data_IF_472583446965
#
_entry.id   IF_472583446965
#
_cell.length_a   1.000
_cell.length_b   1.000
_cell.length_c   1.000
_cell.angle_alpha   90.00
_cell.angle_beta   90.00
_cell.angle_gamma   90.00
#
_symmetry.space_group_name_H-M   'P 1'
#
loop_
_entity.id
_entity.type
_entity.pdbx_description
1 polymer ?
#
# COMPACT_ATOMS: atom_id res chain seq x y z
N UNK A 1 5.18 6.81 9.65
CA UNK A 1 5.95 5.91 8.67
C UNK A 1 6.25 6.40 7.28
N UNK A 2 7.39 7.41 8.29
CA UNK A 2 8.28 7.81 7.16
C UNK A 2 9.14 7.18 6.16
N UNK A 3 9.68 7.17 4.78
CA UNK A 3 9.99 6.62 3.92
C UNK A 3 11.28 5.41 4.35
N UNK A 4 12.18 6.43 5.26
CA UNK A 4 13.20 5.52 6.21
C UNK A 4 12.92 4.28 6.76
N UNK A 5 11.51 4.32 7.03
CA UNK A 5 10.98 3.10 7.79
C UNK A 5 9.96 2.20 7.08
N UNK A 6 9.80 2.33 5.38
CA UNK A 6 8.99 1.63 4.62
C UNK A 6 9.22 1.44 3.40
N UNK A 7 10.49 2.24 3.13
CA UNK A 7 10.82 2.49 1.79
C UNK A 7 12.48 1.42 2.08
N UNK A 8 12.51 0.14 1.20
CA UNK A 8 13.64 -0.51 0.50
C UNK A 8 13.91 -0.39 -0.75
N UNK A 9 15.41 -0.56 -1.26
CA UNK A 9 15.05 -0.90 -2.50
C UNK A 9 15.07 -2.52 -3.00
N UNK A 10 14.74 -2.33 -4.42
CA UNK A 10 13.89 -3.93 -5.09
C UNK A 10 14.67 -3.45 -6.42
N UNK A 11 14.97 -5.07 -6.91
CA UNK A 11 15.63 -5.59 -7.68
C UNK A 11 15.23 -6.61 -8.53
N UNK A 12 14.82 -6.49 -9.77
CA UNK A 12 13.84 -7.28 -10.50
C UNK A 12 15.46 -7.89 -11.97
N UNK A 13 15.79 -9.36 -12.17
CA UNK A 13 16.74 -9.57 -13.46
C UNK A 13 15.60 -10.75 -14.25
N UNK A 14 15.45 -10.01 -15.54
CA UNK A 14 14.73 -10.45 -16.07
C UNK A 14 15.45 -10.71 -17.70
N UNK A 15 16.50 -11.24 -17.78
CA UNK A 15 17.57 -10.68 -19.30
C UNK A 15 16.42 -10.74 -20.44
N UNK A 16 15.48 -11.40 -20.42
CA UNK A 16 14.81 -11.28 -21.89
C UNK A 16 13.50 -10.36 -22.09
N UNK A 17 13.16 -9.79 -21.19
CA UNK A 17 12.10 -8.56 -20.98
C UNK A 17 12.67 -7.46 -20.42
N UNK A 18 13.90 -7.18 -19.47
CA UNK A 18 13.94 -5.86 -18.98
C UNK A 18 15.38 -5.52 -19.85
N UNK A 19 15.60 -4.24 -19.93
CA UNK A 19 16.45 -3.61 -20.76
C UNK A 19 17.93 -3.48 -19.24
N UNK A 20 18.91 -3.92 -19.45
CA UNK A 20 19.87 -3.47 -18.64
C UNK A 20 20.22 -2.49 -18.24
N UNK A 21 20.16 -2.13 -16.63
CA UNK A 21 20.50 -0.76 -16.11
C UNK A 21 19.39 -0.23 -16.22
N UNK A 22 18.44 -0.56 -16.37
CA UNK A 22 17.03 0.47 -16.39
C UNK A 22 16.72 0.56 -14.52
N UNK A 23 15.92 1.85 -14.51
CA UNK A 23 15.52 2.03 -13.43
C UNK A 23 13.99 2.41 -13.49
N UNK A 24 13.42 2.30 -12.97
CA UNK A 24 12.37 3.08 -12.80
C UNK A 24 11.29 3.88 -10.81
N UNK A 25 10.70 4.67 -11.21
CA UNK A 25 10.09 5.16 -9.47
C UNK A 25 8.38 4.65 -9.56
N UNK A 26 7.91 3.51 -10.36
CA UNK A 26 6.98 2.96 -9.67
C UNK A 26 6.85 2.49 -8.69
N UNK A 27 5.71 2.72 -7.78
CA UNK A 27 5.67 2.82 -5.95
C UNK A 27 5.03 1.09 -6.69
N UNK A 28 5.44 -0.18 -5.33
CA UNK A 28 5.57 -1.52 -5.53
C UNK A 28 6.30 -1.77 -3.81
N UNK A 29 5.29 -2.99 -3.63
CA UNK A 29 5.77 -3.56 -2.63
C UNK A 29 6.03 -5.14 -2.56
N UNK A 30 6.26 -5.62 -1.49
CA UNK A 30 6.48 -7.35 -1.66
C UNK A 30 4.76 -8.31 -1.74
N UNK A 31 4.25 -7.05 -1.03
CA UNK A 31 2.04 -8.10 -1.38
C UNK A 31 2.28 -7.84 -3.34
N UNK A 32 2.98 -7.51 -4.02
CA UNK A 32 2.83 -7.29 -5.25
C UNK A 32 3.61 -8.52 -5.98
N UNK A 33 4.33 -9.44 -5.38
CA UNK A 33 5.35 -10.41 -5.36
C UNK A 33 4.12 -11.79 -5.74
N UNK A 34 2.97 -12.21 -5.51
CA UNK A 34 2.16 -13.34 -5.34
C UNK A 34 1.39 -12.95 -6.49
N UNK A 35 0.98 -11.85 -6.95
CA UNK A 35 -0.28 -11.46 -7.98
C UNK A 35 0.90 -11.58 -9.77
N UNK A 36 2.51 -10.94 -9.00
CA UNK A 36 2.77 -10.91 -10.43
C UNK A 36 3.13 -12.28 -10.87
N UNK A 37 3.60 -13.33 -9.90
CA UNK A 37 4.16 -14.62 -10.41
C UNK A 37 2.78 -15.37 -10.87
N UNK A 38 1.34 -15.17 -10.33
CA UNK A 38 0.18 -15.54 -10.84
C UNK A 38 -0.44 -14.98 -12.12
N UNK A 39 -0.17 -13.80 -12.53
CA UNK A 39 0.29 -13.17 -14.00
C UNK A 39 0.79 -13.54 -14.73
N UNK A 40 2.11 -14.01 -14.28
CA UNK A 40 3.12 -14.54 -15.42
C UNK A 40 3.09 -15.69 -16.01
N UNK A 41 2.63 -16.80 -15.00
CA UNK A 41 2.22 -18.00 -15.10
C UNK A 41 1.12 -18.24 -15.70
N UNK A 42 0.39 -17.39 -16.34
CA UNK A 42 -1.16 -17.33 -16.66
C UNK A 42 -1.81 -18.15 -15.92
N UNK A 43 -1.96 -18.45 -14.41
CA UNK A 43 -3.02 -19.34 -13.20
C UNK A 43 -3.52 -18.31 -12.73
N UNK A 44 -4.76 -19.23 -12.17
CA UNK A 44 -5.69 -18.21 -11.23
C UNK A 44 -5.39 -18.89 -10.06
N UNK A 45 -5.86 -18.08 -9.02
CA UNK A 45 -4.98 -18.23 -7.89
C UNK A 45 -5.75 -19.26 -7.12
N UNK A 46 -5.51 -20.19 -5.92
CA UNK A 46 -6.25 -20.97 -5.58
C UNK A 46 -7.49 -20.96 -4.93
N UNK A 47 -7.74 -19.61 -4.31
CA UNK A 47 -8.77 -19.79 -3.78
C UNK A 47 -9.11 -17.97 -3.97
N UNK A 48 -11.34 -17.68 -3.47
CA UNK A 48 -11.09 -16.59 -3.68
C UNK A 48 -10.85 -15.50 -2.53
N UNK A 49 -10.14 -15.75 -1.67
CA UNK A 49 -9.22 -14.83 -0.53
C UNK A 49 -9.02 -13.17 -1.59
N UNK A 50 -8.89 -12.33 -0.73
CA UNK A 50 -8.88 -10.96 -1.11
C UNK A 50 -7.45 -10.86 -1.32
N UNK A 51 -7.06 -9.93 -2.47
CA UNK A 51 -5.10 -10.28 -2.47
C UNK A 51 -5.13 -8.61 -2.89
N UNK A 52 -4.15 -8.51 -1.65
CA UNK A 52 -3.96 -6.44 -2.06
C UNK A 52 -3.30 -6.15 -2.48
N UNK A 53 -2.55 -7.07 -3.18
CA UNK A 53 -1.09 -6.74 -4.39
C UNK A 53 -2.19 -6.37 -5.71
N UNK A 54 -0.77 -5.87 -6.63
CA UNK A 54 -1.06 -5.87 -8.03
C UNK A 54 -0.13 -6.36 -8.81
N UNK A 55 -0.38 -6.84 -9.90
CA UNK A 55 0.81 -7.46 -10.55
C UNK A 55 1.65 -6.19 -10.77
N UNK A 56 3.26 -6.18 -11.11
CA UNK A 56 4.05 -5.97 -12.09
C UNK A 56 4.22 -6.15 -13.05
N UNK A 57 4.09 -7.01 -13.59
CA UNK A 57 3.84 -7.83 -15.13
C UNK A 57 3.75 -6.56 -16.19
N UNK A 58 2.53 -5.37 -16.34
CA UNK A 58 2.10 -4.34 -17.17
C UNK A 58 3.30 -3.31 -16.74
N UNK A 59 4.09 -2.99 -15.73
CA UNK A 59 5.35 -2.03 -15.47
C UNK A 59 6.20 -3.05 -16.46
N UNK A 60 6.71 -3.78 -15.67
CA UNK A 60 8.01 -4.55 -16.69
C UNK A 60 7.76 -4.38 -18.27
N UNK A 61 6.65 -4.82 -18.44
CA UNK A 61 6.21 -4.75 -20.11
C UNK A 61 6.35 -3.34 -20.59
N UNK A 62 6.06 -1.93 -19.68
CA UNK A 62 6.06 -0.72 -20.30
C UNK A 62 4.90 -0.22 -20.76
N UNK A 63 3.97 -1.40 -20.03
CA UNK A 63 2.45 -1.09 -20.20
C UNK A 63 1.75 -0.14 -19.26
N UNK A 64 2.19 0.19 -18.16
CA UNK A 64 2.05 0.95 -17.63
C UNK A 64 3.24 1.80 -16.77
N UNK A 65 3.02 3.13 -16.19
CA UNK A 65 3.70 3.66 -15.71
C UNK A 65 3.52 4.42 -14.20
N UNK A 66 2.22 3.74 -13.38
CA UNK A 66 2.12 4.26 -12.43
C UNK A 66 0.62 2.92 -11.55
N UNK A 67 0.78 2.88 -10.28
CA UNK A 67 0.20 1.86 -9.56
C UNK A 67 -1.07 1.90 -9.49
N UNK A 68 -1.83 1.05 -10.07
CA UNK A 68 -3.30 1.65 -10.33
C UNK A 68 -4.04 1.83 -8.73
N UNK A 69 -3.60 0.73 -7.95
CA UNK A 69 -4.35 0.72 -6.45
C UNK A 69 -3.60 1.48 -5.80
N UNK A 70 -3.96 2.14 -4.99
CA UNK A 70 -2.98 2.54 -3.81
C UNK A 70 -2.18 1.51 -3.08
N UNK A 71 -1.00 2.08 -2.01
CA UNK A 71 -0.52 1.27 -1.26
C UNK A 71 -0.23 1.53 0.35
N UNK A 72 -1.11 1.11 1.03
CA UNK A 72 -1.13 1.19 2.41
C UNK A 72 -0.18 0.38 3.32
N UNK A 73 -0.32 1.37 4.57
CA UNK A 73 0.94 0.36 5.73
C UNK A 73 -0.42 1.23 6.76
N UNK A 74 0.17 0.02 7.59
CA UNK A 74 -0.57 0.17 8.96
C UNK A 74 0.27 -0.77 10.93
N UNK A 75 0.60 0.53 11.56
CA UNK A 75 1.63 0.38 12.21
C UNK A 75 0.93 0.67 13.47
N UNK A 76 0.85 0.48 14.53
CA UNK A 76 0.61 0.94 16.10
C UNK A 76 -0.24 2.03 16.17
N UNK A 77 -1.91 1.66 15.32
CA UNK A 77 -3.10 2.93 15.15
C UNK A 77 -2.37 4.00 14.41
N UNK A 78 -1.09 3.85 13.66
CA UNK A 78 -0.82 5.25 12.56
C UNK A 78 -1.19 3.81 10.99
N UNK A 79 -1.47 4.87 10.75
CA UNK A 79 -0.91 4.33 8.56
C UNK A 79 -0.68 5.79 8.01
N UNK A 80 0.56 4.78 6.63
CA UNK A 80 0.76 5.69 5.49
C UNK A 80 0.09 5.23 4.60
N UNK A 81 -0.58 6.34 3.66
CA UNK A 81 -1.44 5.81 2.21
C UNK A 81 -0.87 6.49 1.14
N UNK A 82 -0.12 5.64 -0.01
CA UNK A 82 0.22 6.26 -0.92
C UNK A 82 -0.83 5.99 -1.95
N UNK A 83 -1.20 7.03 -2.89
CA UNK A 83 -1.69 6.91 -4.34
C UNK A 83 -1.13 7.91 -4.92
N UNK A 84 -0.70 7.74 -6.45
CA UNK A 84 0.16 7.90 -7.28
C UNK A 84 1.27 8.82 -6.43
N UNK A 85 1.51 9.80 -6.53
CA UNK A 85 2.51 10.56 -6.18
C UNK A 85 3.16 10.94 -4.81
N UNK A 86 1.23 11.18 -4.41
CA UNK A 86 1.11 11.95 -2.85
C UNK A 86 1.40 10.79 -2.10
N UNK A 87 1.50 10.60 -0.88
CA UNK A 87 1.71 9.84 0.67
C UNK A 87 1.55 10.66 1.52
N UNK A 88 0.48 10.51 2.03
CA UNK A 88 -0.76 10.63 3.52
C UNK A 88 -0.04 9.74 4.32
N UNK A 89 0.11 10.99 5.65
CA UNK A 89 0.61 10.30 6.90
C UNK A 89 -0.94 10.24 7.98
N UNK A 90 -1.76 9.12 8.36
CA UNK A 90 -2.48 9.18 9.13
C UNK A 90 -1.99 8.74 10.59
N UNK A 91 -2.70 9.97 11.75
CA UNK A 91 -2.20 9.81 13.07
C UNK A 91 -3.34 10.17 13.70
N UNK A 92 -3.32 10.01 14.95
CA UNK A 92 -4.46 10.18 16.22
C UNK A 92 -5.42 10.59 15.45
N UNK A 93 -5.83 10.22 14.83
CA UNK A 93 -7.32 9.93 13.81
C UNK A 93 -7.55 10.50 12.82
N UNK A 94 -6.65 11.63 12.48
CA UNK A 94 -6.11 12.50 11.13
C UNK A 94 -5.06 12.29 10.12
N UNK A 95 -5.18 12.97 9.30
CA UNK A 95 -4.44 13.08 8.18
C UNK A 95 -3.40 14.57 8.52
N UNK A 96 -1.92 13.88 9.11
CA UNK A 96 -1.25 15.21 9.88
C UNK A 96 -0.20 15.55 8.97
N UNK A 97 -0.07 14.99 7.73
CA UNK A 97 1.42 15.30 6.65
C UNK A 97 0.70 15.05 5.18
N UNK A 98 1.15 15.29 4.58
CA UNK A 98 0.88 14.79 2.95
C UNK A 98 2.22 15.56 2.55
N UNK A 99 2.77 14.45 1.81
CA UNK A 99 4.47 14.67 0.54
C UNK A 99 4.07 13.92 -0.84
N UNK A 100 4.84 14.68 -2.31
CA UNK A 100 4.90 14.21 -3.05
C UNK A 100 5.90 13.60 -3.10
N UNK A 101 6.38 12.67 -3.42
CA UNK A 101 7.41 11.48 -3.57
C UNK A 101 8.25 11.50 -4.33
N UNK A 102 7.36 12.17 -5.84
CA UNK A 102 8.65 12.32 -6.84
C UNK A 102 9.24 13.89 -6.87
N UNK A 103 8.75 14.65 -6.09
CA UNK A 103 10.00 16.06 -5.67
C UNK A 103 10.08 15.92 -4.55
N UNK A 104 9.74 15.44 -3.38
CA UNK A 104 10.07 15.64 -2.17
C UNK A 104 10.11 14.34 -1.74
N UNK A 105 11.61 13.57 -2.00
CA UNK A 105 11.47 12.08 -1.72
C UNK A 105 11.88 11.86 -0.17
N UNK A 106 12.52 13.19 0.63
CA UNK A 106 12.97 13.20 1.94
C UNK A 106 11.77 13.69 2.48
N UNK A 107 10.97 14.11 2.56
CA UNK A 107 9.82 14.55 2.86
C UNK A 107 9.45 15.71 3.87
N UNK A 108 10.44 16.69 3.21
CA UNK A 108 10.76 17.82 4.00
C UNK A 108 9.56 18.85 4.13
N UNK A 109 8.87 18.79 3.37
CA UNK A 109 8.09 19.43 2.42
C UNK A 109 6.35 19.33 2.86
N UNK A 110 5.73 19.48 3.98
CA UNK A 110 4.62 19.26 4.27
C UNK A 110 3.38 20.15 3.45
N UNK A 111 2.60 19.09 2.59
CA UNK A 111 1.45 19.75 2.39
C UNK A 111 0.08 19.56 2.66
N UNK A 112 0.15 19.25 3.43
CA UNK A 112 -1.65 19.08 4.52
C UNK A 112 -1.97 20.01 4.18
N UNK A 113 -1.77 21.62 4.32
CA UNK A 113 -2.96 22.64 4.47
C UNK A 113 -3.00 22.96 2.51
N UNK A 114 -2.62 22.97 1.85
CA UNK A 114 -3.06 22.48 0.15
C UNK A 114 -3.87 21.50 -0.30
N UNK A 115 -4.20 20.77 0.42
CA UNK A 115 -4.93 19.36 0.17
C UNK A 115 -5.84 18.96 1.24
N UNK A 116 -6.60 20.03 1.76
CA UNK A 116 -7.13 19.59 3.55
C UNK A 116 -8.76 19.12 2.83
N UNK A 117 -9.31 19.01 1.63
CA UNK A 117 -10.13 18.11 1.60
C UNK A 117 -10.11 16.62 0.92
N UNK A 118 -8.66 16.49 0.38
CA UNK A 118 -8.72 14.92 -0.03
C UNK A 118 -7.80 14.63 1.10
N UNK A 119 -6.99 15.36 1.99
CA UNK A 119 -6.65 14.94 3.26
C UNK A 119 -7.88 13.73 4.57
N UNK A 120 -9.09 14.72 3.93
CA UNK A 120 -10.64 14.05 4.96
C UNK A 120 -10.87 12.87 3.89
N UNK A 121 -10.72 12.73 2.85
CA UNK A 121 -11.32 11.83 1.51
C UNK A 121 -10.34 10.28 2.15
N UNK A 122 -8.80 10.91 1.86
CA UNK A 122 -7.95 9.48 2.73
C UNK A 122 -7.98 9.32 3.97
N UNK A 123 -8.42 10.00 4.79
CA UNK A 123 -8.44 9.84 6.48
C UNK A 123 -9.84 8.69 6.18
N UNK A 124 -11.16 9.30 5.56
CA UNK A 124 -11.99 8.17 5.88
C UNK A 124 -11.66 6.73 4.91
N UNK A 125 -11.17 6.64 3.50
CA UNK A 125 -10.60 5.76 2.81
C UNK A 125 -9.59 4.57 3.77
N UNK A 126 -8.89 5.30 4.58
CA UNK A 126 -7.66 4.64 5.49
C UNK A 126 -8.64 3.92 6.93
N UNK A 127 -9.88 3.88 6.97
CA UNK A 127 -10.72 3.75 8.16
C UNK A 127 -11.66 2.50 7.64
N UNK A 128 -11.97 2.51 6.05
CA UNK A 128 -12.55 1.64 6.19
C UNK A 128 -11.61 0.34 5.72
N UNK A 129 -10.55 0.79 4.93
CA UNK A 129 -9.78 -0.18 4.69
C UNK A 129 -9.09 -0.89 6.05
N UNK A 130 -8.71 -0.10 7.21
CA UNK A 130 -8.60 -0.68 8.39
C UNK A 130 -9.68 -1.44 8.95
N UNK A 131 -10.76 -1.27 8.78
CA UNK A 131 -11.79 -2.08 9.04
C UNK A 131 -12.23 -3.41 8.25
N UNK A 132 -11.67 -3.28 7.02
CA UNK A 132 -11.81 -4.50 6.14
C UNK A 132 -10.79 -5.61 6.88
N UNK A 133 -9.50 -5.01 7.16
CA UNK A 133 -8.21 -5.60 7.76
C UNK A 133 -8.12 -6.44 9.14
N UNK A 134 -9.34 -5.57 9.83
CA UNK A 134 -9.52 -6.21 11.29
C UNK A 134 -10.44 -7.03 11.14
N UNK A 135 -11.34 -7.17 10.12
CA UNK A 135 -12.14 -8.60 9.82
C UNK A 135 -11.50 -9.63 8.97
N UNK A 136 -10.58 -9.48 7.97
CA UNK A 136 -9.56 -10.28 7.86
C UNK A 136 -8.93 -10.47 8.88
N UNK A 137 -8.24 -9.94 9.87
CA UNK A 137 -7.55 -10.92 10.66
C UNK A 137 -8.80 -11.03 12.03
N UNK A 138 -9.76 -11.46 11.66
CA UNK A 138 -10.92 -12.39 12.91
C UNK A 138 -11.36 -12.86 12.10
N UNK A 139 -10.81 -13.39 10.34
CA UNK A 139 -10.91 -14.58 10.11
C UNK A 139 -12.03 -14.47 8.99
N UNK A 140 -12.28 -13.55 8.78
CA UNK A 140 -13.45 -12.96 7.59
C UNK A 140 -13.54 -13.79 6.26
N UNK A 141 -11.74 -13.64 6.28
CA UNK A 141 -11.49 -14.14 4.74
C UNK A 141 -11.59 -15.83 4.54
N UNK A 142 -11.57 -16.49 5.83
CA UNK A 142 -11.48 -17.98 5.81
C UNK A 142 -12.70 -18.94 5.50
N UNK A 143 -13.02 -19.94 5.51
CA UNK A 143 -13.81 -21.07 5.27
C UNK A 143 -13.64 -21.53 6.64
N UNK A 144 -13.12 -21.96 7.10
CA UNK A 144 -12.84 -22.79 8.30
C UNK A 144 -12.87 -22.13 9.63
N UNK A 145 -13.31 -22.65 10.98
CA UNK A 145 -12.87 -21.68 11.84
C UNK A 145 -11.37 -21.46 12.05
N UNK A 146 -10.91 -20.41 12.09
CA UNK A 146 -9.91 -19.11 12.56
C UNK A 146 -9.89 -18.89 13.77
N UNK A 147 -8.74 -18.73 14.20
CA UNK A 147 -8.17 -17.92 15.66
C UNK A 147 -6.90 -17.01 15.15
N UNK A 148 -6.97 -15.69 15.13
CA UNK A 148 -6.24 -14.92 15.28
C UNK A 148 -5.09 -15.11 15.99
N UNK A 149 -3.54 -15.60 15.57
CA UNK A 149 -2.15 -15.79 16.15
C UNK A 149 -1.80 -14.69 16.81
N UNK A 150 -2.24 -13.53 16.59
CA UNK A 150 -1.09 -12.42 17.05
C UNK A 150 -2.97 -10.91 17.63
N UNK A 151 -2.15 -10.72 18.50
CA UNK A 151 -3.08 -9.09 18.87
C UNK A 151 -3.52 -8.51 17.49
N UNK A 152 -4.21 -7.88 17.05
CA UNK A 152 -4.85 -6.98 16.45
C UNK A 152 -3.70 -5.74 16.74
N UNK A 153 -2.91 -5.21 15.94
CA UNK A 153 -2.32 -3.70 15.91
C UNK A 153 -2.60 -2.75 14.45
N UNK A 154 -4.08 -2.73 14.24
CA UNK A 154 -3.99 -1.83 13.63
C UNK A 154 -5.16 -0.47 14.28
N UNK A 155 -5.68 0.42 13.90
CA UNK A 155 -6.81 1.60 14.41
C UNK A 155 -7.28 1.02 15.12
N UNK A 156 -7.75 1.02 16.55
CA UNK A 156 -8.65 0.30 17.14
C UNK A 156 -10.11 1.23 17.68
N UNK A 157 -9.66 2.68 17.83
CA UNK A 157 -10.25 3.58 17.99
C UNK A 157 -10.65 5.05 17.11
N UNK A 158 -11.38 5.34 16.69
CA UNK A 158 -11.39 6.86 16.52
C UNK A 158 -11.47 7.58 17.73
N UNK A 159 -10.42 8.19 18.56
CA UNK A 159 -10.34 9.19 19.76
C UNK A 159 -10.84 9.95 19.07
N UNK A 160 -12.31 10.11 19.16
CA UNK A 160 -13.40 11.74 19.37
C UNK A 160 -12.57 12.15 20.10
N UNK A 161 -11.91 13.44 20.18
CA UNK A 161 -11.50 14.30 21.36
C UNK A 161 -12.71 15.73 20.94
#
# INVERSE_FOLDING_TARGET
MYSGGIGVPAFVKWPKKITPKSTTNFVSSTLDYLPTIVDLLNISFPDDRPVDGVSLLPMIEGRETSRSQPLPFMHKGNAAWIERDLKYIYRDGDIVEIYNLHEDRFEENNLVSQYSEKAKEISNRIMQWNFSCKKSHGGADYSTDFTPVNQWRGIDKLQHK
#
